data_IF_365403537690
#
_entry.id   IF_365403537690
#
_cell.length_a   1.000
_cell.length_b   1.000
_cell.length_c   1.000
_cell.angle_alpha   90.00
_cell.angle_beta   90.00
_cell.angle_gamma   90.00
#
_symmetry.space_group_name_H-M   'P 1'
#
loop_
_entity.id
_entity.type
_entity.pdbx_description
1 polymer ?
#
# COMPACT_ATOMS: atom_id res chain seq x y z
N UNK A 1 3.21 13.26 21.14
CA UNK A 1 3.37 12.18 21.37
C UNK A 1 3.72 12.17 20.25
N UNK A 2 3.95 12.74 20.00
CA UNK A 2 3.81 11.98 19.29
C UNK A 2 4.43 11.18 18.40
N UNK A 3 5.03 11.12 18.47
CA UNK A 3 6.08 10.09 18.78
C UNK A 3 5.54 8.47 18.23
N UNK A 4 4.33 8.88 18.82
CA UNK A 4 3.39 7.99 19.42
C UNK A 4 3.27 6.88 17.87
N UNK A 5 3.31 7.83 16.78
CA UNK A 5 2.48 7.20 15.59
C UNK A 5 3.78 6.45 14.85
N UNK A 6 3.89 5.63 14.69
CA UNK A 6 4.33 3.96 14.47
C UNK A 6 3.90 4.40 13.00
N UNK A 7 4.34 4.77 11.85
CA UNK A 7 3.68 4.26 10.90
C UNK A 7 4.09 3.03 10.27
N UNK A 8 5.18 2.03 10.42
CA UNK A 8 4.96 0.76 10.10
C UNK A 8 5.09 0.33 11.79
N UNK A 9 5.02 -2.00 11.48
CA UNK A 9 4.77 -2.46 12.55
C UNK A 9 5.49 -3.95 11.37
N UNK A 10 6.47 -4.30 12.56
CA UNK A 10 7.23 -5.64 11.89
C UNK A 10 6.09 -6.36 11.54
N UNK A 11 6.68 -7.08 10.20
CA UNK A 11 5.49 -8.05 9.24
C UNK A 11 5.76 -9.54 10.46
N UNK A 12 4.77 -9.55 11.22
CA UNK A 12 4.91 -10.71 12.46
C UNK A 12 3.50 -11.69 12.00
N UNK A 13 3.56 -13.29 11.92
CA UNK A 13 2.29 -13.66 12.21
C UNK A 13 0.95 -13.21 13.08
N UNK A 14 1.47 -12.56 14.31
CA UNK A 14 0.44 -11.80 15.12
C UNK A 14 0.26 -10.48 13.77
N UNK A 15 1.18 -9.90 13.62
CA UNK A 15 0.56 -8.73 12.90
C UNK A 15 -0.65 -8.52 11.82
N UNK A 16 0.04 -9.59 11.12
CA UNK A 16 -0.80 -10.04 10.13
C UNK A 16 -2.28 -10.65 10.29
N UNK A 17 -2.24 -11.22 11.40
CA UNK A 17 -3.83 -11.22 11.76
C UNK A 17 -4.22 -10.22 12.44
N UNK A 18 -3.94 -9.14 12.99
CA UNK A 18 -4.08 -8.01 12.89
C UNK A 18 -4.40 -7.01 12.09
N UNK A 19 -3.64 -6.98 10.73
CA UNK A 19 -4.47 -6.27 9.48
C UNK A 19 -5.57 -7.26 8.97
N UNK A 20 -5.50 -8.79 9.17
CA UNK A 20 -6.58 -9.05 8.33
C UNK A 20 -8.12 -8.85 9.40
N UNK A 21 -7.82 -8.62 10.63
CA UNK A 21 -8.81 -8.14 11.31
C UNK A 21 -9.27 -6.75 11.09
N UNK A 22 -7.96 -5.52 10.70
CA UNK A 22 -8.50 -4.21 10.08
C UNK A 22 -9.20 -4.51 9.27
N UNK A 23 -8.92 -5.55 7.85
CA UNK A 23 -9.54 -5.44 6.71
C UNK A 23 -11.16 -5.74 7.19
N UNK A 24 -11.45 -6.67 7.86
CA UNK A 24 -12.68 -7.26 8.71
C UNK A 24 -13.52 -6.32 9.01
N UNK A 25 -12.68 -5.68 9.74
CA UNK A 25 -13.81 -4.36 10.43
C UNK A 25 -14.01 -2.71 9.47
N UNK A 26 -12.97 -2.71 8.71
CA UNK A 26 -13.45 -1.61 7.38
C UNK A 26 -14.35 -2.29 6.61
N UNK A 27 -14.71 -3.34 6.46
CA UNK A 27 -15.86 -4.00 6.04
C UNK A 27 -16.82 -4.04 6.51
N UNK A 28 -17.03 -4.15 8.03
CA UNK A 28 -18.46 -4.32 8.70
C UNK A 28 -18.85 -2.86 8.65
N UNK A 29 -17.63 -1.86 8.88
CA UNK A 29 -17.79 -0.18 9.26
C UNK A 29 -18.28 -0.02 8.03
N UNK A 30 -17.62 -0.03 6.87
CA UNK A 30 -18.45 0.37 5.81
C UNK A 30 -20.24 0.07 5.62
N UNK A 31 -20.66 -1.07 6.03
CA UNK A 31 -21.86 -2.28 5.98
C UNK A 31 -22.68 -2.21 4.63
N UNK A 32 -21.86 -1.83 3.43
CA UNK A 32 -22.44 -1.72 2.52
C UNK A 32 -21.73 -2.73 0.94
N UNK A 33 -20.44 -2.83 1.45
CA UNK A 33 -19.67 -3.99 0.34
C UNK A 33 -19.83 -5.62 1.25
N UNK A 34 -19.23 -6.07 0.08
CA UNK A 34 -19.22 -7.34 0.28
C UNK A 34 -18.08 -7.93 1.55
N UNK A 35 -17.71 -8.95 2.08
CA UNK A 35 -16.91 -9.65 2.29
C UNK A 35 -15.53 -9.67 1.99
N UNK A 36 -14.49 -9.80 1.97
CA UNK A 36 -13.20 -10.16 1.53
C UNK A 36 -12.95 -11.80 1.48
N UNK A 37 -12.57 -12.42 0.29
CA UNK A 37 -12.02 -13.40 0.51
C UNK A 37 -10.47 -13.60 1.24
N UNK A 38 -9.97 -14.63 1.38
CA UNK A 38 -8.72 -14.91 2.21
C UNK A 38 -7.54 -14.20 1.22
N UNK A 39 -8.03 -14.76 -0.25
CA UNK A 39 -6.98 -14.28 -0.94
C UNK A 39 -7.16 -12.70 -1.38
N UNK A 40 -8.34 -12.11 -1.08
CA UNK A 40 -8.11 -10.99 -0.97
C UNK A 40 -7.50 -10.20 0.09
N UNK A 41 -7.62 -10.62 1.11
CA UNK A 41 -7.04 -9.97 2.44
C UNK A 41 -5.46 -10.34 2.46
N UNK A 42 -4.90 -11.70 1.42
CA UNK A 42 -3.40 -12.06 1.59
C UNK A 42 -2.84 -11.07 0.92
N UNK A 43 -3.42 -10.11 -0.77
CA UNK A 43 -2.98 -9.24 -1.35
C UNK A 43 -3.14 -7.81 -0.33
N UNK A 44 -3.83 -7.85 0.15
CA UNK A 44 -4.13 -6.43 1.36
C UNK A 44 -2.85 -6.35 2.16
N UNK A 45 -2.22 -7.70 2.76
CA UNK A 45 -1.16 -8.15 3.33
C UNK A 45 -0.21 -7.19 2.58
N UNK A 46 0.20 -7.91 1.64
CA UNK A 46 1.10 -8.08 0.41
C UNK A 46 1.30 -6.57 0.11
N UNK A 47 -0.07 -5.83 -0.21
CA UNK A 47 0.04 -4.38 -0.40
C UNK A 47 0.93 -3.74 0.84
N UNK A 48 0.02 -4.11 1.95
CA UNK A 48 0.76 -2.81 3.17
C UNK A 48 2.10 -3.67 3.31
N UNK A 49 2.97 -4.28 3.25
CA UNK A 49 4.57 -4.48 3.20
C UNK A 49 4.62 -3.45 1.75
N UNK A 50 4.49 -4.02 0.89
CA UNK A 50 5.08 -2.89 -0.05
C UNK A 50 4.73 -1.41 0.02
N UNK A 51 3.66 -1.18 0.69
CA UNK A 51 3.73 0.19 1.27
C UNK A 51 4.91 0.72 2.47
N UNK A 52 4.97 -0.48 3.39
CA UNK A 52 5.52 0.46 3.83
C UNK A 52 7.38 0.62 3.48
N UNK A 53 7.94 -0.41 2.43
CA UNK A 53 9.14 -0.74 1.87
C UNK A 53 9.44 0.88 0.69
N UNK A 54 8.16 1.22 0.35
CA UNK A 54 8.02 2.33 -0.62
C UNK A 54 8.34 3.55 -0.21
N UNK A 55 6.89 3.47 1.03
CA UNK A 55 7.02 4.89 1.62
C UNK A 55 7.80 5.17 2.45
N UNK A 56 7.86 4.36 3.21
CA UNK A 56 8.46 4.75 4.75
C UNK A 56 10.07 3.73 4.78
N UNK A 57 10.27 3.52 4.14
CA UNK A 57 11.71 2.58 3.36
C UNK A 57 12.10 1.35 4.53
N UNK A 58 11.07 1.10 5.12
CA UNK A 58 11.08 -0.26 6.11
C UNK A 58 10.65 -1.58 5.41
N UNK A 59 11.64 -2.17 5.63
CA UNK A 59 11.88 -3.66 5.42
C UNK A 59 10.84 -4.71 6.34
N UNK A 60 10.44 -5.88 5.75
CA UNK A 60 9.96 -6.73 6.32
C UNK A 60 8.92 -6.43 7.85
N UNK A 61 8.20 -5.01 6.72
CA UNK A 61 7.30 -4.41 7.36
C UNK A 61 6.12 -4.41 7.74
N UNK A 62 4.89 -3.83 7.94
CA UNK A 62 3.52 -3.65 7.87
C UNK A 62 3.43 -1.94 7.63
N UNK A 63 2.33 -2.09 6.65
CA UNK A 63 2.15 0.18 7.06
C UNK A 63 0.76 -0.09 7.86
N UNK A 64 1.06 1.24 8.33
CA UNK A 64 0.64 1.34 10.01
C UNK A 64 -0.51 2.55 8.99
N UNK A 65 -0.50 2.86 7.74
CA UNK A 65 -1.07 4.26 7.25
C UNK A 65 -2.58 3.84 6.74
N UNK A 66 -3.51 3.71 7.63
CA UNK A 66 -4.62 2.68 7.58
C UNK A 66 -5.76 3.33 6.37
N UNK A 67 -5.65 4.67 6.67
CA UNK A 67 -6.73 5.48 6.45
C UNK A 67 -6.63 5.41 4.82
N UNK A 68 -5.22 5.09 3.98
CA UNK A 68 -5.47 5.08 2.68
C UNK A 68 -5.15 3.54 2.35
N UNK A 69 -5.38 2.26 3.05
CA UNK A 69 -5.44 1.32 3.18
C UNK A 69 -7.04 1.02 3.52
N UNK A 70 -7.41 1.26 3.91
CA UNK A 70 -8.80 1.17 3.73
C UNK A 70 -9.37 1.81 2.88
N UNK A 71 -8.65 3.23 2.30
CA UNK A 71 -9.76 3.55 1.05
C UNK A 71 -9.40 2.55 -0.15
N UNK A 72 -8.37 1.96 0.00
CA UNK A 72 -8.27 0.60 -1.14
C UNK A 72 -9.52 -0.39 -0.89
N UNK A 73 -9.28 -0.64 0.70
CA UNK A 73 -10.55 -1.65 0.65
C UNK A 73 -11.97 -1.16 0.16
N UNK A 74 -12.51 -0.19 0.46
CA UNK A 74 -13.54 0.22 -0.24
C UNK A 74 -13.84 0.66 -1.36
N UNK A 75 -12.78 0.65 -2.06
CA UNK A 75 -12.99 0.88 -3.88
C UNK A 75 -12.81 -0.09 -4.16
N UNK A 76 -12.15 -1.23 -3.28
CA UNK A 76 -12.58 -2.84 -4.09
C UNK A 76 -13.97 -3.44 -3.86
N UNK A 77 -14.29 -3.19 -2.78
CA UNK A 77 -16.17 -3.52 -1.91
C UNK A 77 -16.49 -2.68 -3.16
N UNK A 78 -16.69 -1.39 -3.87
CA UNK A 78 -17.76 -1.09 -4.80
C UNK A 78 -17.60 -1.47 -6.03
N UNK A 79 -16.21 -2.08 -6.37
CA UNK A 79 -16.26 -2.33 -7.42
C UNK A 79 -16.81 -4.04 -7.43
N UNK A 80 -16.77 -4.76 -6.78
CA UNK A 80 -17.42 -6.28 -6.24
C UNK A 80 -18.99 -5.90 -6.39
N UNK A 81 -19.11 -4.54 -5.54
CA UNK A 81 -20.89 -4.53 -5.55
C UNK A 81 -21.22 -4.07 -7.24
N UNK A 82 -20.46 -3.32 -7.80
CA UNK A 82 -20.71 -3.23 -9.16
C UNK A 82 -20.82 -4.36 -10.35
N UNK A 83 -20.22 -5.14 -9.95
CA UNK A 83 -19.98 -6.77 -10.71
C UNK A 83 -20.90 -7.23 -10.32
N UNK A 84 -21.57 -7.46 -9.25
CA UNK A 84 -22.61 -8.29 -8.50
C UNK A 84 -22.18 -9.34 -8.35
N UNK A 85 -20.80 -9.19 -7.41
CA UNK A 85 -19.86 -10.56 -7.11
C UNK A 85 -20.21 -10.60 -5.54
N UNK A 86 -20.28 -11.80 -4.69
CA UNK A 86 -20.95 -12.41 -3.62
C UNK A 86 -19.66 -11.37 -2.41
N UNK A 87 -18.21 -11.55 -3.05
CA UNK A 87 -16.97 -11.48 -2.20
C UNK A 87 -15.82 -10.21 -3.05
N UNK A 88 -15.22 -9.60 -2.20
CA UNK A 88 -14.11 -8.68 -2.69
C UNK A 88 -13.11 -10.20 -2.88
N UNK A 89 -12.54 -9.89 -4.65
CA UNK A 89 -11.58 -11.05 -4.13
C UNK A 89 -10.17 -10.33 -4.80
N UNK A 90 -9.06 -10.90 -4.75
CA UNK A 90 -7.74 -10.57 -4.87
C UNK A 90 -7.86 -9.95 -6.59
N UNK A 91 -8.58 -9.74 -7.33
CA UNK A 91 -8.90 -8.86 -8.51
C UNK A 91 -9.17 -7.85 -8.08
N UNK A 92 -10.47 -7.88 -7.48
CA UNK A 92 -10.43 -5.97 -7.00
C UNK A 92 -9.98 -5.42 -6.05
N UNK A 93 -8.87 -6.40 -5.60
CA UNK A 93 -8.06 -5.59 -4.51
C UNK A 93 -6.75 -5.16 -5.37
N UNK A 94 -6.55 -5.72 -6.42
CA UNK A 94 -5.38 -5.44 -7.24
C UNK A 94 -5.96 -4.26 -8.02
N UNK A 95 -7.18 -4.33 -8.67
CA UNK A 95 -7.64 -3.21 -9.49
C UNK A 95 -7.67 -2.17 -8.71
N UNK A 96 -8.02 -2.29 -7.68
CA UNK A 96 -8.59 -0.96 -6.68
C UNK A 96 -7.08 -0.38 -6.22
N UNK A 97 -5.65 -0.74 -5.96
CA UNK A 97 -4.58 -0.41 -5.85
C UNK A 97 -4.15 0.04 -6.89
N UNK A 98 -4.41 -0.11 -7.97
CA UNK A 98 -4.02 0.55 -9.58
C UNK A 98 -4.46 1.77 -9.58
N UNK A 99 -6.38 1.50 -9.30
CA UNK A 99 -6.66 2.95 -9.54
C UNK A 99 -6.68 4.19 -8.23
N UNK A 100 -5.44 3.09 -7.23
CA UNK A 100 -5.40 4.65 -6.16
C UNK A 100 -4.04 4.71 -5.57
N UNK A 101 -2.96 4.23 -6.82
CA UNK A 101 -1.36 4.21 -6.40
C UNK A 101 -1.42 5.48 -5.36
N UNK A 102 -0.63 5.29 -4.49
CA UNK A 102 -0.24 6.10 -3.54
C UNK A 102 0.62 6.86 -4.77
N UNK A 103 1.26 8.32 -4.38
CA UNK A 103 2.14 9.31 -5.36
C UNK A 103 3.41 8.81 -5.06
N UNK A 104 3.80 7.87 -4.11
CA UNK A 104 5.58 7.65 -4.31
C UNK A 104 5.08 6.42 -5.37
N UNK A 105 4.72 5.15 -5.44
CA UNK A 105 4.38 4.86 -6.52
C UNK A 105 4.67 5.14 -7.63
N UNK A 106 3.67 6.16 -8.49
CA UNK A 106 3.83 6.86 -9.23
C UNK A 106 4.95 7.62 -9.55
N UNK A 107 5.58 8.24 -8.22
CA UNK A 107 7.15 8.58 -8.86
C UNK A 107 8.04 7.87 -9.11
N UNK A 108 7.75 6.40 -8.68
CA UNK A 108 9.31 5.06 -8.82
C UNK A 108 8.84 4.82 -10.09
N UNK A 109 7.87 4.51 -10.27
CA UNK A 109 7.16 3.61 -12.08
C UNK A 109 8.02 4.85 -12.95
N UNK A 110 7.47 5.90 -12.70
CA UNK A 110 8.04 7.32 -13.21
C UNK A 110 9.65 7.77 -13.82
N UNK A 111 10.41 7.76 -12.66
CA UNK A 111 11.69 8.26 -12.59
C UNK A 111 12.54 7.24 -12.01
N UNK A 112 12.37 5.93 -11.62
CA UNK A 112 12.93 4.76 -11.06
C UNK A 112 14.07 4.83 -12.21
N UNK A 113 14.20 4.57 -13.89
CA UNK A 113 14.78 3.87 -14.68
C UNK A 113 16.07 5.22 -15.05
N UNK A 114 15.41 6.24 -15.18
CA UNK A 114 16.15 7.55 -15.06
C UNK A 114 16.79 7.75 -13.87
N UNK A 115 16.82 7.50 -12.63
CA UNK A 115 17.28 7.60 -11.70
C UNK A 115 18.86 6.90 -11.51
N UNK A 116 18.33 5.35 -12.33
CA UNK A 116 19.08 4.27 -12.04
C UNK A 116 20.11 4.54 -13.20
N UNK A 117 20.05 5.07 -13.98
CA UNK A 117 20.43 5.52 -15.07
C UNK A 117 21.59 6.45 -14.86
N UNK A 118 20.64 7.44 -13.93
CA UNK A 118 21.99 8.53 -13.71
C UNK A 118 22.95 7.91 -12.77
N UNK A 119 22.94 7.06 -11.83
CA UNK A 119 23.75 6.54 -10.80
C UNK A 119 24.34 5.65 -11.55
N UNK A 120 23.92 4.92 -12.59
CA UNK A 120 25.05 4.22 -13.31
C UNK A 120 25.76 4.89 -14.05
N UNK A 121 25.77 6.07 -14.86
CA UNK A 121 26.54 6.54 -15.61
C UNK A 121 27.10 7.72 -14.12
N UNK A 122 27.41 7.50 -13.09
CA UNK A 122 28.15 8.41 -12.32
C UNK A 122 27.93 10.06 -12.17
N UNK A 123 26.83 10.59 -12.99
CA UNK A 123 27.11 11.61 -13.79
C UNK A 123 26.52 12.61 -12.92
N UNK A 124 25.51 12.05 -11.49
CA UNK A 124 25.24 12.88 -10.41
C UNK A 124 26.37 13.14 -9.40
N UNK A 125 25.94 14.82 -9.17
CA UNK A 125 26.95 15.52 -8.35
C UNK A 125 26.82 15.02 -7.35
N UNK A 126 27.07 15.61 -5.90
CA UNK A 126 26.35 15.10 -4.32
C UNK A 126 25.31 15.72 -4.23
N UNK A 127 25.62 17.08 -4.76
CA UNK A 127 23.92 18.32 -4.81
C UNK A 127 23.39 17.93 -5.51
N UNK A 128 23.35 16.99 -7.08
CA UNK A 128 22.13 17.07 -7.64
C UNK A 128 21.35 15.41 -6.80
N UNK A 129 22.41 15.13 -6.44
CA UNK A 129 21.93 13.76 -5.28
C UNK A 129 21.26 13.86 -4.40
N UNK A 130 21.77 15.04 -3.31
CA UNK A 130 20.72 15.42 -2.67
C UNK A 130 19.46 16.39 -2.80
N UNK A 131 19.34 16.80 -3.89
CA UNK A 131 18.10 17.90 -4.42
C UNK A 131 17.41 16.63 -4.81
N UNK A 132 17.80 15.50 -5.87
CA UNK A 132 17.11 14.17 -5.66
C UNK A 132 15.67 13.67 -4.76
N UNK A 133 17.01 13.69 -3.78
CA UNK A 133 16.75 12.67 -2.38
C UNK A 133 15.67 13.70 -1.83
N UNK A 134 15.51 14.94 -2.16
CA UNK A 134 14.47 15.15 -1.07
C UNK A 134 13.50 15.95 -1.65
N UNK A 135 13.20 15.43 -3.02
CA UNK A 135 12.02 15.19 -3.69
C UNK A 135 10.75 14.08 -3.29
N UNK A 136 12.23 12.91 -2.44
CA UNK A 136 11.82 11.57 -2.05
C UNK A 136 11.34 12.15 -0.72
#
# INVERSE_FOLDING_TARGET
YEILLNTTIPDTPKNRKLMARFVAQEIEKDGKIPHATKKAVEVIIKESKKRAKVIDDERNSLTMRLRDLGGVIRLAGDLAKEEEQEYITDKHIKEAIEQAKPIEYQLQERYGSVWKGIEKDQIINPEYGKTGASYG
#
